data_IF_614656863566
#
_entry.id   IF_614656863566
#
_cell.length_a   1.000
_cell.length_b   1.000
_cell.length_c   1.000
_cell.angle_alpha   90.00
_cell.angle_beta   90.00
_cell.angle_gamma   90.00
#
_symmetry.space_group_name_H-M   'P 1'
#
loop_
_entity.id
_entity.type
_entity.pdbx_description
1 polymer ?
#
# COMPACT_ATOMS: atom_id res chain seq x y z
N UNK A 1 6.46 18.02 -13.51
CA UNK A 1 7.34 17.19 -12.94
C UNK A 1 9.11 17.97 -13.11
N UNK A 2 9.48 18.69 -14.21
CA UNK A 2 10.10 19.59 -14.02
C UNK A 2 10.55 20.53 -13.13
N UNK A 3 9.53 21.30 -12.43
CA UNK A 3 9.66 22.17 -11.50
C UNK A 3 9.45 21.23 -10.14
N UNK A 4 9.39 20.11 -10.16
CA UNK A 4 9.22 19.69 -9.30
C UNK A 4 10.45 19.75 -7.78
N UNK A 5 11.57 19.95 -8.53
CA UNK A 5 12.65 19.92 -7.48
C UNK A 5 12.65 21.52 -7.15
N UNK A 6 12.03 22.54 -7.10
CA UNK A 6 11.74 23.90 -6.44
C UNK A 6 11.13 23.70 -5.32
N UNK A 7 10.14 22.31 -5.25
CA UNK A 7 9.50 22.59 -3.73
C UNK A 7 10.16 21.05 -3.21
N UNK A 8 10.51 20.38 -4.09
CA UNK A 8 10.98 18.65 -3.57
C UNK A 8 11.76 18.69 -4.08
N UNK A 9 13.28 19.35 -3.22
CA UNK A 9 14.86 19.24 -4.03
C UNK A 9 15.05 17.54 -4.16
N UNK A 10 14.49 16.53 -3.44
CA UNK A 10 14.73 15.34 -3.77
C UNK A 10 14.63 14.67 -4.91
N UNK A 11 13.60 15.65 -5.79
CA UNK A 11 13.16 15.16 -7.26
C UNK A 11 14.38 15.44 -8.38
N UNK A 12 15.34 16.07 -7.59
CA UNK A 12 16.73 16.21 -8.31
C UNK A 12 17.73 15.80 -8.29
N UNK A 13 17.36 14.92 -7.38
CA UNK A 13 18.82 13.29 -6.80
C UNK A 13 19.07 12.75 -8.18
N UNK A 14 20.17 12.32 -8.02
CA UNK A 14 20.82 11.16 -8.72
C UNK A 14 20.32 10.04 -9.15
N UNK A 15 19.37 9.57 -8.29
CA UNK A 15 18.83 8.23 -8.26
C UNK A 15 17.51 8.57 -8.25
N UNK A 16 16.66 8.90 -9.26
CA UNK A 16 15.21 9.02 -9.62
C UNK A 16 14.71 7.82 -10.33
N UNK A 17 13.71 7.81 -10.07
CA UNK A 17 12.86 6.23 -10.72
C UNK A 17 11.81 7.25 -11.76
N UNK A 18 11.33 6.61 -12.91
CA UNK A 18 11.56 5.41 -13.51
C UNK A 18 12.67 5.66 -14.09
N UNK A 19 13.45 4.42 -14.51
CA UNK A 19 14.64 4.27 -15.64
C UNK A 19 14.20 3.10 -16.50
N UNK A 20 14.63 3.43 -17.59
CA UNK A 20 15.05 2.43 -18.82
C UNK A 20 15.58 1.19 -18.37
N UNK A 21 14.65 -0.03 -17.97
CA UNK A 21 15.59 -1.26 -17.59
C UNK A 21 16.12 -2.06 -19.30
N UNK A 22 17.53 -1.81 -19.85
CA UNK A 22 18.11 -1.97 -21.31
C UNK A 22 18.70 -3.80 -20.33
N UNK A 23 17.81 -4.80 -21.01
CA UNK A 23 18.33 -6.23 -20.46
C UNK A 23 19.52 -6.81 -20.93
N UNK A 24 20.07 -5.98 -21.53
CA UNK A 24 21.43 -6.41 -21.79
C UNK A 24 22.28 -6.07 -20.75
N UNK A 25 21.78 -4.92 -19.94
CA UNK A 25 22.71 -3.86 -19.16
C UNK A 25 22.67 -4.68 -17.68
N UNK A 26 21.41 -5.82 -17.91
CA UNK A 26 21.18 -6.07 -16.43
C UNK A 26 22.10 -7.38 -15.71
N UNK A 27 22.53 -7.04 -14.87
CA UNK A 27 22.89 -7.91 -13.92
C UNK A 27 22.44 -8.41 -13.09
N UNK A 28 22.34 -10.25 -13.69
CA UNK A 28 22.17 -11.48 -12.73
C UNK A 28 23.03 -11.59 -11.85
N UNK A 29 22.39 -11.23 -10.72
CA UNK A 29 22.19 -11.77 -8.96
C UNK A 29 21.54 -13.09 -8.66
N UNK A 30 22.37 -14.15 -8.54
CA UNK A 30 21.57 -15.71 -8.10
C UNK A 30 21.67 -15.84 -6.90
N UNK A 31 22.00 -14.44 -5.72
CA UNK A 31 21.58 -14.53 -4.46
C UNK A 31 19.93 -13.91 -3.91
N UNK A 32 19.80 -13.15 -4.95
CA UNK A 32 18.45 -12.48 -4.59
C UNK A 32 17.43 -13.82 -4.78
N UNK A 33 16.63 -13.45 -3.66
CA UNK A 33 15.74 -14.07 -3.21
C UNK A 33 14.03 -14.85 -3.93
N UNK A 34 13.32 -15.72 -4.27
CA UNK A 34 12.11 -15.41 -5.04
C UNK A 34 11.31 -14.52 -3.61
N UNK A 35 10.46 -13.86 -4.43
CA UNK A 35 9.23 -12.89 -3.51
C UNK A 35 8.17 -13.84 -3.17
N UNK A 36 8.40 -14.17 -1.54
CA UNK A 36 7.10 -14.66 -1.04
C UNK A 36 6.21 -14.00 -1.03
N UNK A 37 4.86 -13.88 -1.69
CA UNK A 37 3.60 -13.32 -1.25
C UNK A 37 2.70 -14.22 -0.48
N UNK A 38 2.22 -13.38 0.32
CA UNK A 38 0.87 -13.71 1.87
C UNK A 38 -0.25 -13.25 1.52
N UNK A 39 -1.08 -14.54 1.41
CA UNK A 39 -2.81 -13.79 0.56
C UNK A 39 -3.16 -13.20 -0.04
N UNK A 40 -2.28 -12.55 -1.15
CA UNK A 40 -2.85 -12.06 -2.78
C UNK A 40 -2.77 -12.84 -3.52
N UNK A 41 -3.20 -14.39 -3.45
CA UNK A 41 -4.23 -15.34 -3.82
C UNK A 41 -5.39 -15.51 -3.80
N UNK A 42 -5.84 -14.70 -2.69
CA UNK A 42 -7.50 -14.72 -1.80
C UNK A 42 -7.80 -13.21 -2.94
N UNK A 43 -9.31 -13.08 -3.26
CA UNK A 43 -9.86 -12.38 -3.97
C UNK A 43 -9.95 -11.17 -2.65
N UNK A 44 -10.19 -10.30 -3.20
CA UNK A 44 -10.57 -8.83 -2.31
C UNK A 44 -12.11 -8.50 -2.36
N UNK A 45 -12.68 -8.75 -0.78
CA UNK A 45 -14.05 -8.89 -1.04
C UNK A 45 -14.35 -7.44 -0.78
N UNK A 46 -13.65 -6.46 0.24
CA UNK A 46 -13.79 -5.14 0.56
C UNK A 46 -12.51 -4.31 -0.27
N UNK A 47 -12.54 -3.11 -0.67
CA UNK A 47 -11.67 -1.96 -0.76
C UNK A 47 -11.91 -0.88 -0.97
N UNK A 48 -11.01 0.13 -0.37
CA UNK A 48 -11.39 1.46 -0.38
C UNK A 48 -10.61 2.01 -1.76
N UNK A 49 -11.42 2.31 -2.54
CA UNK A 49 -11.12 3.07 -3.81
C UNK A 49 -10.95 4.83 -3.64
N UNK A 50 -9.90 5.24 -3.98
CA UNK A 50 -9.86 7.00 -3.86
C UNK A 50 -9.14 7.57 -5.00
N UNK A 51 -9.94 8.71 -5.85
CA UNK A 51 -9.07 8.73 -6.61
C UNK A 51 -8.29 9.97 -6.49
N UNK A 52 -7.57 10.38 -6.07
CA UNK A 52 -6.53 12.27 -5.95
C UNK A 52 -6.24 13.21 -6.92
N UNK A 53 -6.50 12.88 -7.99
CA UNK A 53 -6.20 13.67 -9.07
C UNK A 53 -5.22 13.52 -9.81
N UNK A 54 -4.38 12.98 -9.07
CA UNK A 54 -3.06 12.11 -9.94
C UNK A 54 -3.14 10.48 -9.91
N UNK A 55 -4.00 9.77 -9.44
CA UNK A 55 -3.98 8.19 -9.91
C UNK A 55 -4.93 7.51 -8.90
N UNK A 56 -5.57 6.39 -9.49
CA UNK A 56 -6.71 5.64 -8.30
C UNK A 56 -5.79 4.88 -7.66
N UNK A 57 -5.92 5.08 -6.03
CA UNK A 57 -5.52 4.14 -4.92
C UNK A 57 -6.42 3.50 -4.77
N UNK A 58 -6.23 2.31 -4.00
CA UNK A 58 -6.68 0.93 -3.66
C UNK A 58 -6.08 0.83 -2.14
N UNK A 59 -6.81 0.67 -0.81
CA UNK A 59 -6.38 0.61 0.60
C UNK A 59 -6.84 -1.25 0.52
N UNK A 60 -6.15 -1.80 0.82
CA UNK A 60 -6.61 -2.91 0.97
C UNK A 60 -6.30 -3.26 2.25
N UNK A 61 -7.52 -3.65 3.18
CA UNK A 61 -7.63 -4.53 4.37
C UNK A 61 -7.35 -5.42 4.59
N UNK A 62 -5.91 -5.21 5.23
CA UNK A 62 -5.53 -6.97 5.70
C UNK A 62 -6.30 -6.82 6.90
N UNK A 63 -6.75 -7.91 7.02
CA UNK A 63 -6.98 -8.64 8.17
C UNK A 63 -6.12 -9.70 8.84
N UNK A 64 -5.20 -9.21 9.20
CA UNK A 64 -4.41 -10.02 10.57
C UNK A 64 -5.44 -10.47 11.38
N UNK A 65 -5.20 -11.73 10.96
CA UNK A 65 -6.03 -13.09 11.83
C UNK A 65 -4.99 -13.23 13.58
N UNK A 66 -4.17 -12.96 13.80
CA UNK A 66 -2.87 -13.20 14.91
C UNK A 66 -2.62 -11.98 15.36
N UNK A 67 -3.42 -10.74 14.94
CA UNK A 67 -3.41 -9.30 15.74
C UNK A 67 -5.23 -8.98 16.39
N UNK A 68 -4.99 -9.09 17.73
CA UNK A 68 -6.40 -8.89 17.58
C UNK A 68 -7.05 -7.29 17.75
N UNK A 69 -6.32 -6.67 16.90
CA UNK A 69 -6.46 -5.22 16.83
C UNK A 69 -6.48 -4.91 14.98
N UNK A 70 -7.80 -4.59 14.17
CA UNK A 70 -7.38 -4.42 12.66
C UNK A 70 -6.90 -3.12 12.73
N UNK A 71 -5.73 -2.71 12.38
CA UNK A 71 -5.14 -1.42 11.97
C UNK A 71 -5.71 -1.14 10.52
N UNK A 72 -7.18 -0.45 10.66
CA UNK A 72 -7.02 0.20 9.55
C UNK A 72 -6.61 1.27 9.40
N UNK A 73 -5.60 0.98 8.09
CA UNK A 73 -4.93 2.21 7.66
C UNK A 73 -5.52 3.00 7.02
N UNK A 74 -5.95 4.57 7.81
CA UNK A 74 -6.78 5.31 7.11
C UNK A 74 -5.61 6.81 6.14
N UNK A 75 -5.51 7.11 4.73
CA UNK A 75 -4.47 7.35 4.15
C UNK A 75 -4.56 9.12 4.69
N UNK A 76 -5.83 9.64 5.70
CA UNK A 76 -5.51 10.72 5.88
C UNK A 76 -5.19 10.43 7.52
N UNK A 77 -4.59 11.78 8.12
CA UNK A 77 -4.03 11.85 9.28
C UNK A 77 -4.70 12.19 9.70
N UNK A 78 -6.27 11.42 10.40
CA UNK A 78 -7.07 11.32 11.13
C UNK A 78 -6.99 9.90 12.29
N UNK A 79 -6.46 10.16 13.26
CA UNK A 79 -6.41 8.68 14.17
C UNK A 79 -7.79 8.67 14.84
N UNK A 80 -8.79 7.93 14.50
CA UNK A 80 -10.04 7.80 14.87
C UNK A 80 -10.03 7.08 16.17
N UNK A 81 -9.08 6.80 16.91
CA UNK A 81 -10.02 6.00 17.96
C UNK A 81 -10.92 5.24 18.31
N UNK A 82 -11.58 4.80 17.92
CA UNK A 82 -13.51 3.77 17.30
C UNK A 82 -13.00 3.14 18.45
N UNK A 83 -12.57 3.36 20.01
CA UNK A 83 -13.43 2.24 21.10
C UNK A 83 -14.74 1.47 20.49
N UNK A 84 -14.81 0.39 20.24
CA UNK A 84 -15.93 -0.41 19.50
C UNK A 84 -15.88 -1.42 20.93
N UNK A 85 -17.10 -0.68 21.50
CA UNK A 85 -17.54 -1.13 22.46
C UNK A 85 -18.11 -2.61 21.64
N UNK A 86 -18.05 -3.78 21.48
CA UNK A 86 -18.97 -4.59 21.19
C UNK A 86 -20.24 -4.73 22.11
N UNK A 87 -21.34 -4.80 21.96
CA UNK A 87 -22.55 -5.45 22.30
C UNK A 87 -22.90 -6.81 21.31
N UNK A 88 -23.45 -7.87 22.15
CA UNK A 88 -23.14 -8.76 22.07
C UNK A 88 -24.21 -9.43 20.37
N UNK A 89 -24.00 -10.48 19.95
CA UNK A 89 -24.50 -11.88 19.04
C UNK A 89 -26.29 -11.02 18.74
N UNK A 90 -26.50 -11.08 17.36
CA UNK A 90 -27.23 -10.85 17.17
C UNK A 90 -27.88 -11.28 15.40
N UNK A 91 -28.05 -12.72 15.22
CA UNK A 91 -27.90 -12.75 13.70
C UNK A 91 -29.69 -12.15 13.21
N UNK A 92 -29.12 -11.57 11.90
CA UNK A 92 -30.34 -11.71 11.28
C UNK A 92 -29.74 -12.19 9.99
N UNK A 93 -30.85 -13.04 9.04
CA UNK A 93 -30.72 -12.89 7.77
C UNK A 93 -30.70 -12.05 6.68
#
# INVERSE_FOLDING_TARGET
PRQWPSLFPACNGDKQSPIDIQASNVKRDRHLKKLSYFSYDKAVKRADILNDGHTGKYGFLIAMHWIPYVLTYSPSNFLYKSTAHFPGTGRVF
#
